data_IF_278955694811
#
_entry.id   IF_278955694811
#
_cell.length_a   1.000
_cell.length_b   1.000
_cell.length_c   1.000
_cell.angle_alpha   90.00
_cell.angle_beta   90.00
_cell.angle_gamma   90.00
#
_symmetry.space_group_name_H-M   'P 1'
#
loop_
_entity.id
_entity.type
_entity.pdbx_description
1 polymer ?
#
# COMPACT_ATOMS: atom_id res chain seq x y z
N UNK A 1 -0.72 23.15 1.04
CA UNK A 1 -1.88 22.49 -0.31
C UNK A 1 -2.09 21.37 -0.13
N UNK A 2 -1.92 20.59 0.75
CA UNK A 2 -2.54 19.19 1.31
C UNK A 2 -3.64 19.74 1.89
N UNK A 3 -3.86 20.35 2.95
CA UNK A 3 -5.17 20.71 3.58
C UNK A 3 -6.40 21.41 2.53
N UNK A 4 -6.20 21.85 1.56
CA UNK A 4 -7.13 22.14 0.21
C UNK A 4 -7.15 20.69 -0.52
N UNK A 5 -6.73 20.34 -0.63
CA UNK A 5 -6.01 18.98 -1.94
C UNK A 5 -7.18 17.91 -1.02
N UNK A 6 -6.99 18.07 -0.07
CA UNK A 6 -7.93 16.76 0.82
C UNK A 6 -9.28 16.79 0.89
N UNK A 7 -9.56 18.18 0.80
CA UNK A 7 -11.22 18.41 0.45
C UNK A 7 -11.36 18.05 -0.72
N UNK A 8 -10.82 18.21 -1.92
CA UNK A 8 -11.26 18.02 -3.20
C UNK A 8 -11.25 16.36 -3.34
N UNK A 9 -10.24 15.75 -2.52
CA UNK A 9 -9.83 14.09 -3.07
C UNK A 9 -11.07 13.65 -2.55
N UNK A 10 -11.67 13.90 -1.31
CA UNK A 10 -12.90 13.22 -0.26
C UNK A 10 -14.23 13.94 -1.32
N UNK A 11 -14.22 15.13 -1.48
CA UNK A 11 -14.99 15.28 -2.52
C UNK A 11 -15.57 14.23 -3.97
N UNK A 12 -14.09 13.74 -4.51
CA UNK A 12 -14.14 12.81 -5.48
C UNK A 12 -14.61 11.56 -5.25
N UNK A 13 -14.20 11.22 -4.29
CA UNK A 13 -14.34 9.75 -3.56
C UNK A 13 -15.65 9.84 -3.13
N UNK A 14 -16.47 10.76 -2.73
CA UNK A 14 -17.43 10.50 -1.95
C UNK A 14 -18.23 10.51 -3.33
N UNK A 15 -18.03 11.36 -4.20
CA UNK A 15 -18.97 11.52 -5.83
C UNK A 15 -19.01 9.94 -6.55
N UNK A 16 -18.09 9.73 -6.68
CA UNK A 16 -17.71 8.27 -7.49
C UNK A 16 -18.54 7.43 -6.69
N UNK A 17 -18.31 6.98 -5.31
CA UNK A 17 -18.95 5.85 -4.34
C UNK A 17 -20.27 5.97 -4.11
N UNK A 18 -21.02 7.22 -4.71
CA UNK A 18 -22.43 7.55 -4.52
C UNK A 18 -23.09 7.29 -4.92
N UNK A 19 -23.04 6.61 -6.31
CA UNK A 19 -23.61 6.21 -7.65
C UNK A 19 -23.88 4.30 -6.81
N UNK A 20 -23.11 4.12 -6.32
CA UNK A 20 -23.04 2.79 -5.40
C UNK A 20 -24.00 2.58 -4.12
N UNK A 21 -24.07 3.65 -3.69
CA UNK A 21 -24.34 3.80 -2.35
C UNK A 21 -24.09 3.35 -1.73
N UNK A 22 -22.86 3.59 -1.44
CA UNK A 22 -21.56 3.66 -0.75
C UNK A 22 -21.22 4.66 -0.03
N UNK A 23 -21.07 5.01 1.45
CA UNK A 23 -20.97 5.75 1.69
C UNK A 23 -18.78 5.86 2.48
N UNK A 24 -18.28 6.47 2.03
CA UNK A 24 -17.08 7.26 2.32
C UNK A 24 -16.58 7.62 3.14
N UNK A 25 -15.44 7.38 4.48
CA UNK A 25 -14.98 7.98 5.75
C UNK A 25 -13.64 8.24 5.47
N UNK A 26 -13.97 9.09 5.95
CA UNK A 26 -12.14 9.97 5.88
C UNK A 26 -11.69 9.67 7.44
N UNK A 27 -10.13 9.27 7.23
CA UNK A 27 -9.45 8.84 7.84
C UNK A 27 -8.16 9.46 7.94
N UNK A 28 -7.40 10.42 8.75
CA UNK A 28 -6.15 11.30 8.57
C UNK A 28 -5.32 10.79 9.84
N UNK A 29 -4.25 9.94 9.24
CA UNK A 29 -3.64 9.38 10.10
C UNK A 29 -2.00 9.75 10.36
N UNK A 30 -1.36 10.00 11.42
CA UNK A 30 -0.10 10.28 11.41
C UNK A 30 1.06 8.55 11.72
N UNK A 31 1.79 8.39 11.62
CA UNK A 31 3.31 7.92 11.91
C UNK A 31 3.13 7.34 13.46
N UNK A 32 2.90 8.61 13.98
CA UNK A 32 2.97 8.51 15.68
C UNK A 32 1.59 7.90 16.13
N UNK A 33 0.42 8.14 15.33
CA UNK A 33 -0.70 7.39 15.83
C UNK A 33 -1.01 6.08 15.64
N UNK A 34 -0.25 5.55 14.46
CA UNK A 34 -0.18 3.83 14.50
C UNK A 34 0.89 3.41 15.96
N UNK A 35 1.72 3.86 15.78
CA UNK A 35 2.71 3.56 16.74
C UNK A 35 2.60 3.81 18.36
N UNK A 36 1.77 4.24 18.63
CA UNK A 36 1.11 4.58 19.88
C UNK A 36 -0.06 3.48 20.59
N UNK A 37 -0.14 2.72 21.46
CA UNK A 37 -0.70 1.79 21.27
C UNK A 37 -2.26 2.39 21.61
N UNK A 38 -2.30 2.88 22.53
CA UNK A 38 -4.00 3.77 22.99
C UNK A 38 -4.80 4.46 21.26
N UNK A 39 -3.73 5.04 20.66
CA UNK A 39 -4.50 5.89 19.22
C UNK A 39 -4.52 4.35 18.36
N UNK A 40 -3.67 3.32 18.19
CA UNK A 40 -3.43 2.18 17.68
C UNK A 40 -4.46 1.55 17.82
N UNK A 41 -5.32 1.31 19.08
CA UNK A 41 -6.54 0.82 19.25
C UNK A 41 -7.62 0.83 18.69
N UNK A 42 -8.09 2.94 18.93
CA UNK A 42 -8.99 3.50 18.65
C UNK A 42 -9.02 3.50 17.16
N UNK A 43 -8.03 3.83 16.26
CA UNK A 43 -7.97 3.67 14.96
C UNK A 43 -8.39 2.48 14.49
N UNK A 44 -7.89 1.03 14.83
CA UNK A 44 -8.42 0.10 14.52
C UNK A 44 -10.12 -0.36 14.77
N UNK A 45 -10.22 -0.02 16.46
CA UNK A 45 -11.97 0.04 16.62
C UNK A 45 -12.69 0.63 15.23
N UNK A 46 -12.30 2.16 15.05
CA UNK A 46 -12.96 2.93 13.94
C UNK A 46 -13.23 1.86 12.54
N UNK A 47 -11.90 1.45 12.08
CA UNK A 47 -11.87 0.97 11.06
C UNK A 47 -13.12 -0.41 10.84
N UNK A 48 -13.02 -1.29 11.98
CA UNK A 48 -13.88 -2.19 12.25
C UNK A 48 -15.40 -1.56 12.02
N UNK A 49 -15.72 -0.41 12.62
CA UNK A 49 -16.84 -0.06 12.96
C UNK A 49 -17.67 0.13 11.45
N UNK A 50 -16.69 1.11 11.00
CA UNK A 50 -17.03 1.65 9.60
C UNK A 50 -17.48 0.57 8.70
N UNK A 51 -16.26 -0.29 8.45
CA UNK A 51 -16.94 -1.49 7.97
C UNK A 51 -18.25 -2.66 8.15
N UNK A 52 -18.23 -2.74 9.78
CA UNK A 52 -19.41 -3.13 10.06
C UNK A 52 -20.79 -2.25 9.37
N UNK A 53 -20.58 -1.10 9.48
CA UNK A 53 -21.87 -0.51 8.86
C UNK A 53 -21.64 -0.14 7.00
N UNK A 54 -21.10 -0.78 6.34
CA UNK A 54 -20.92 -0.52 4.70
C UNK A 54 -20.41 0.49 4.70
N UNK A 55 -19.54 1.04 5.12
CA UNK A 55 -18.79 2.74 4.67
C UNK A 55 -17.32 2.18 4.70
N UNK A 56 -16.67 2.41 3.71
CA UNK A 56 -15.37 2.69 2.91
C UNK A 56 -14.50 3.54 3.74
N UNK A 57 -13.52 3.10 4.57
CA UNK A 57 -12.45 3.88 5.18
C UNK A 57 -11.65 4.29 4.26
N UNK A 58 -11.18 5.58 4.08
CA UNK A 58 -10.52 6.33 2.93
C UNK A 58 -9.34 7.09 3.95
N UNK A 59 -8.36 6.24 3.83
CA UNK A 59 -6.95 6.30 4.78
C UNK A 59 -5.91 7.25 4.40
N UNK A 60 -5.48 8.40 4.62
CA UNK A 60 -4.63 9.03 4.10
C UNK A 60 -3.65 9.64 5.26
N UNK A 61 -2.63 10.02 4.81
CA UNK A 61 -1.62 11.04 5.64
C UNK A 61 -2.33 12.10 6.27
N UNK A 62 -1.99 12.58 7.76
CA UNK A 62 -1.72 14.00 7.96
C UNK A 62 -0.93 14.78 7.70
N UNK A 63 -0.93 15.34 6.99
CA UNK A 63 -0.07 16.25 6.79
C UNK A 63 0.64 17.59 7.01
N UNK A 64 -1.25 18.16 7.94
CA UNK A 64 -1.37 19.24 8.44
C UNK A 64 -0.28 19.53 9.57
N UNK A 65 -0.37 18.20 10.32
CA UNK A 65 0.25 17.89 12.02
C UNK A 65 1.53 17.09 11.97
N UNK A 66 1.92 16.34 10.23
CA UNK A 66 3.30 15.44 10.30
C UNK A 66 4.37 16.84 11.00
N UNK A 67 5.34 16.31 11.89
CA UNK A 67 6.18 17.20 12.04
C UNK A 67 7.37 16.71 11.51
N UNK A 68 7.90 15.27 10.84
CA UNK A 68 8.99 14.82 10.21
C UNK A 68 8.85 15.69 8.73
N UNK A 69 10.63 16.49 8.78
CA UNK A 69 10.57 17.02 7.61
C UNK A 69 11.81 16.48 6.42
N UNK A 70 11.58 15.46 6.48
CA UNK A 70 12.25 14.93 5.67
C UNK A 70 11.22 13.43 5.02
N UNK A 71 10.60 13.69 3.62
CA UNK A 71 10.57 12.85 2.31
C UNK A 71 8.60 13.15 2.93
N UNK A 72 7.80 13.87 1.81
CA UNK A 72 6.62 13.58 1.04
C UNK A 72 6.11 12.29 1.03
N UNK A 73 5.29 11.44 1.71
CA UNK A 73 4.45 11.14 1.02
C UNK A 73 4.59 9.33 1.21
N UNK A 74 5.11 9.14 1.48
CA UNK A 74 5.05 7.32 1.71
C UNK A 74 3.59 6.56 2.11
N UNK A 75 2.76 6.72 1.53
CA UNK A 75 1.79 6.01 1.99
C UNK A 75 1.74 4.68 1.24
N UNK A 76 2.72 4.34 0.72
CA UNK A 76 3.42 2.85 0.23
C UNK A 76 3.53 2.15 1.85
N UNK A 77 3.81 2.21 2.70
CA UNK A 77 4.65 2.24 4.02
C UNK A 77 3.22 2.32 4.99
N UNK A 78 2.61 3.53 5.57
CA UNK A 78 1.40 3.67 5.20
C UNK A 78 -0.14 2.82 5.35
N UNK A 79 -0.07 2.56 4.04
CA UNK A 79 -0.99 1.58 3.68
C UNK A 79 -0.67 0.26 4.18
N UNK A 80 0.60 -0.77 4.19
CA UNK A 80 1.20 -1.67 4.98
C UNK A 80 0.78 -1.98 6.51
N UNK A 81 1.09 -0.27 7.37
CA UNK A 81 1.09 -0.33 8.61
C UNK A 81 -0.77 -0.52 8.93
N UNK A 82 -1.54 0.12 7.89
CA UNK A 82 -3.15 0.38 7.84
C UNK A 82 -3.32 -1.16 7.74
N UNK A 83 -3.08 -2.32 6.63
CA UNK A 83 -3.49 -3.46 6.44
C UNK A 83 -2.90 -4.20 8.06
N UNK A 84 -2.21 -4.20 8.72
CA UNK A 84 -1.71 -4.48 9.78
C UNK A 84 -2.81 -4.28 10.87
N UNK A 85 -2.85 -2.61 11.16
CA UNK A 85 -4.09 -2.63 11.90
C UNK A 85 -5.57 -3.15 11.96
N UNK A 86 -5.89 -3.11 10.77
CA UNK A 86 -7.19 -4.13 10.09
C UNK A 86 -7.16 -5.27 10.45
N UNK A 87 -5.79 -6.10 10.45
CA UNK A 87 -5.15 -7.80 10.05
C UNK A 87 -5.91 -7.73 8.66
N UNK A 88 -5.71 -7.36 7.13
CA UNK A 88 -6.34 -7.41 6.46
C UNK A 88 -5.17 -8.43 5.69
N UNK A 89 -6.11 -9.72 5.00
CA UNK A 89 -5.85 -10.71 4.11
C UNK A 89 -5.21 -10.68 2.95
N UNK A 90 -5.17 -9.25 2.57
CA UNK A 90 -4.22 -9.15 1.71
C UNK A 90 -4.00 -7.32 1.29
N UNK A 91 -2.84 -6.77 0.85
CA UNK A 91 -2.51 -5.14 0.30
C UNK A 91 -2.82 -5.62 -1.14
N UNK A 92 -2.83 -4.51 -1.62
CA UNK A 92 -2.44 -4.62 -3.38
C UNK A 92 -1.84 -2.69 -3.60
N UNK A 93 -0.91 -3.11 -3.89
CA UNK A 93 0.01 -1.69 -4.28
C UNK A 93 -0.55 -1.28 -5.43
N UNK A 94 -1.32 -0.44 -5.60
CA UNK A 94 -1.89 0.24 -6.95
C UNK A 94 -0.91 1.18 -7.72
N UNK A 95 0.35 1.19 -8.47
CA UNK A 95 1.12 2.24 -9.28
C UNK A 95 1.35 2.53 -10.24
N UNK A 96 2.62 3.26 -11.01
CA UNK A 96 2.66 3.20 -12.21
C UNK A 96 3.38 1.80 -12.90
N UNK A 97 4.29 1.41 -12.27
CA UNK A 97 4.77 0.15 -12.74
C UNK A 97 3.69 -0.74 -12.61
N UNK A 98 4.54 -1.67 -13.29
CA UNK A 98 3.42 -3.11 -13.71
C UNK A 98 4.10 -4.20 -12.83
N UNK A 99 4.90 -3.95 -11.83
CA UNK A 99 5.42 -4.77 -10.62
C UNK A 99 6.98 -4.73 -10.46
N UNK A 100 7.81 -5.59 -9.68
CA UNK A 100 9.31 -5.63 -9.74
C UNK A 100 9.63 -6.13 -10.94
N UNK A 101 10.97 -5.82 -11.17
CA UNK A 101 11.52 -6.14 -12.44
C UNK A 101 13.22 -6.84 -11.78
N UNK A 102 13.86 -7.42 -12.80
CA UNK A 102 15.20 -7.98 -12.48
C UNK A 102 16.30 -6.87 -12.95
N UNK A 103 15.63 -5.85 -13.63
CA UNK A 103 16.19 -4.96 -13.90
C UNK A 103 15.40 -3.84 -14.30
N UNK A 104 15.92 -2.33 -14.57
CA UNK A 104 15.52 -1.12 -15.06
C UNK A 104 14.67 -1.82 -15.87
N UNK A 105 13.23 -2.07 -16.51
CA UNK A 105 12.72 -2.23 -17.97
C UNK A 105 12.42 -1.00 -18.79
N UNK A 106 13.24 0.22 -18.39
CA UNK A 106 13.25 1.61 -19.11
C UNK A 106 14.25 1.01 -20.21
N UNK A 107 15.12 0.74 -19.62
CA UNK A 107 16.91 1.07 -20.24
C UNK A 107 17.62 -0.36 -20.59
N UNK A 108 16.58 -1.85 -19.78
CA UNK A 108 17.27 -2.67 -20.54
C UNK A 108 16.64 -3.73 -20.59
N UNK A 109 16.69 -3.79 -22.36
CA UNK A 109 15.82 -5.29 -22.63
C UNK A 109 15.54 -6.16 -22.43
N UNK A 110 17.26 -7.09 -21.22
CA UNK A 110 16.66 -7.94 -20.89
C UNK A 110 15.87 -7.87 -19.07
N UNK A 111 15.09 -7.08 -19.26
CA UNK A 111 14.41 -7.11 -17.98
C UNK A 111 13.05 -7.88 -17.85
N UNK A 112 13.26 -9.04 -16.65
CA UNK A 112 12.22 -9.90 -16.60
C UNK A 112 11.54 -9.28 -15.55
N UNK A 113 9.87 -9.67 -15.76
CA UNK A 113 9.07 -9.45 -14.59
C UNK A 113 9.21 -10.10 -13.31
N UNK A 114 9.68 -9.96 -12.23
CA UNK A 114 9.65 -11.34 -11.28
C UNK A 114 8.04 -11.52 -10.84
N UNK A 115 7.27 -12.41 -11.17
CA UNK A 115 6.08 -12.31 -10.70
C UNK A 115 5.97 -13.00 -8.82
N UNK A 116 6.46 -13.40 -8.59
CA UNK A 116 6.66 -13.95 -7.39
C UNK A 116 7.67 -13.78 -6.23
N UNK A 117 7.85 -12.95 -4.76
CA UNK A 117 8.95 -12.90 -4.17
C UNK A 117 8.65 -13.13 -2.81
N UNK A 118 9.41 -14.62 -1.81
CA UNK A 118 9.00 -14.81 -0.77
C UNK A 118 10.53 -14.54 -0.02
N UNK A 119 11.47 -13.86 -0.19
CA UNK A 119 12.71 -13.07 -0.11
C UNK A 119 13.30 -11.88 -0.47
N UNK A 120 12.39 -10.76 0.56
CA UNK A 120 12.31 -9.55 -0.30
C UNK A 120 14.12 -8.89 0.36
N UNK A 121 15.09 -9.42 1.38
CA UNK A 121 16.08 -8.93 1.19
C UNK A 121 16.91 -9.80 -0.01
N UNK A 122 16.90 -11.08 -0.40
CA UNK A 122 17.47 -11.74 -0.75
C UNK A 122 17.12 -10.36 -2.77
N UNK A 123 15.90 -10.59 -2.76
CA UNK A 123 15.48 -9.51 -4.06
C UNK A 123 16.28 -8.43 -3.77
N UNK A 124 16.06 -7.07 -2.73
CA UNK A 124 17.00 -6.27 -2.78
C UNK A 124 18.72 -6.19 -2.85
N UNK A 125 19.13 -7.44 -2.55
CA UNK A 125 20.89 -7.53 -2.53
C UNK A 125 21.18 -7.91 -4.09
N UNK A 126 19.67 -7.92 -5.27
CA UNK A 126 20.77 -7.99 -6.39
C UNK A 126 20.37 -6.20 -7.29
N UNK A 127 21.63 -5.63 -7.09
CA UNK A 127 22.05 -4.61 -7.79
C UNK A 127 21.34 -4.03 -8.43
N UNK A 128 20.62 -4.57 -9.73
CA UNK A 128 19.77 -4.16 -10.62
C UNK A 128 18.48 -4.01 -10.02
N UNK A 129 18.04 -4.38 -9.39
CA UNK A 129 16.06 -3.99 -9.04
C UNK A 129 15.89 -2.64 -8.78
N UNK A 130 16.96 -2.32 -7.46
CA UNK A 130 16.60 -0.88 -7.28
C UNK A 130 16.97 0.17 -8.56
N UNK A 131 16.01 0.30 -9.57
CA UNK A 131 17.34 1.44 -10.52
C UNK A 131 16.81 3.01 -9.86
N UNK A 132 17.69 3.07 -9.51
CA UNK A 132 17.72 4.44 -9.66
C UNK A 132 17.08 5.95 -10.01
N UNK A 133 15.61 5.47 -10.21
CA UNK A 133 14.74 6.80 -10.52
C UNK A 133 14.86 7.85 -9.66
N UNK A 134 15.37 8.96 -10.90
CA UNK A 134 15.45 10.18 -10.79
C UNK A 134 14.76 11.01 -9.37
N UNK A 135 15.61 11.07 -8.09
CA UNK A 135 14.94 11.76 -6.72
C UNK A 135 13.69 12.10 -7.12
N UNK A 136 12.79 11.32 -5.73
CA UNK A 136 12.00 12.97 -4.90
C UNK A 136 10.71 11.93 -4.78
N UNK A 137 10.13 10.73 -4.86
CA UNK A 137 8.80 10.58 -5.06
C UNK A 137 7.99 8.74 -4.37
N UNK A 138 8.98 8.30 -3.43
CA UNK A 138 8.92 7.02 -3.04
C UNK A 138 8.60 6.09 -4.26
N UNK A 139 9.84 5.88 -4.54
CA UNK A 139 10.28 4.71 -5.50
C UNK A 139 9.72 3.22 -5.60
N UNK A 140 10.51 2.09 -5.96
CA UNK A 140 10.56 0.80 -5.52
C UNK A 140 11.00 0.59 -4.13
N UNK A 141 11.45 1.08 -3.60
CA UNK A 141 12.56 1.18 -2.25
C UNK A 141 11.26 1.36 -1.28
N UNK A 142 10.15 2.13 -1.54
CA UNK A 142 9.21 2.40 -0.81
C UNK A 142 8.24 1.05 -0.96
N UNK A 143 8.17 0.42 -1.46
CA UNK A 143 7.24 -0.57 -1.96
C UNK A 143 7.18 -1.82 -1.50
N UNK A 144 9.13 -2.09 -1.51
CA UNK A 144 9.74 -2.99 -0.98
C UNK A 144 9.16 -3.06 0.29
N UNK A 145 10.01 -2.08 1.23
CA UNK A 145 9.61 -0.99 2.56
C UNK A 145 8.55 -1.78 2.82
N UNK A 146 7.17 -1.43 2.69
CA UNK A 146 6.06 -1.87 2.41
C UNK A 146 5.74 -3.23 2.48
N UNK A 147 6.22 -3.57 1.56
CA UNK A 147 5.67 -5.39 1.08
C UNK A 147 6.64 -5.96 2.69
N UNK A 148 7.60 -5.77 2.66
CA UNK A 148 8.31 -6.33 3.87
C UNK A 148 7.77 -6.20 5.18
N UNK A 149 7.39 -4.58 5.48
CA UNK A 149 6.17 -4.64 6.53
C UNK A 149 5.20 -5.02 6.66
N UNK A 150 4.27 -5.65 5.63
CA UNK A 150 2.98 -6.59 5.76
C UNK A 150 3.47 -7.95 5.65
N UNK A 151 4.11 -8.34 5.04
CA UNK A 151 4.60 -10.00 4.89
C UNK A 151 5.44 -10.71 6.69
N UNK A 152 6.21 -9.45 7.16
CA UNK A 152 5.95 -9.48 8.56
C UNK A 152 5.04 -9.85 9.43
N UNK A 153 3.98 -9.40 8.73
CA UNK A 153 3.16 -9.79 9.86
C UNK A 153 1.97 -10.64 8.98
N UNK A 154 2.08 -11.20 8.62
CA UNK A 154 1.76 -12.52 7.48
C UNK A 154 0.50 -11.99 6.42
N UNK A 155 0.65 -10.88 5.61
CA UNK A 155 -0.39 -10.19 4.93
C UNK A 155 0.35 -9.75 3.58
N UNK A 156 -0.05 -10.52 2.87
CA UNK A 156 0.71 -10.63 1.23
C UNK A 156 0.51 -9.73 0.69
N UNK A 157 1.29 -9.25 -0.39
CA UNK A 157 1.25 -8.09 -1.24
C UNK A 157 0.88 -8.23 -2.78
N UNK A 158 0.06 -7.42 -3.05
CA UNK A 158 0.34 -7.61 -4.95
C UNK A 158 0.97 -5.90 -5.23
N UNK A 159 2.01 -5.75 -6.20
CA UNK A 159 2.21 -4.95 -6.54
C UNK A 159 1.95 -5.02 -8.11
N UNK A 160 1.05 -3.77 -8.55
CA UNK A 160 0.52 -3.87 -10.31
C UNK A 160 0.63 -2.55 -10.44
N UNK A 161 0.42 -2.33 -12.25
CA UNK A 161 0.43 -1.37 -12.36
C UNK A 161 -1.81 -0.50 -12.20
N UNK A 162 -1.56 0.79 -12.32
CA UNK A 162 -3.14 1.20 -11.60
C UNK A 162 -4.09 1.67 -13.06
N UNK A 163 -3.27 1.73 -14.47
CA UNK A 163 -3.19 2.61 -15.57
C UNK A 163 -4.08 1.44 -16.33
N UNK A 164 -4.68 0.49 -15.67
CA UNK A 164 -5.55 -0.60 -16.53
C UNK A 164 -7.40 -0.93 -15.98
N UNK A 165 -7.85 -0.85 -16.90
CA UNK A 165 -9.18 -0.90 -16.29
C UNK A 165 -9.51 -2.43 -15.54
N UNK A 166 -10.46 -2.46 -15.11
CA UNK A 166 -11.09 -3.47 -14.43
C UNK A 166 -10.05 -4.08 -13.82
N UNK A 167 -9.38 -3.72 -13.37
CA UNK A 167 -7.67 -3.90 -12.38
C UNK A 167 -7.86 -5.47 -11.51
N UNK A 168 -8.81 -5.56 -10.76
CA UNK A 168 -9.64 -6.67 -10.10
C UNK A 168 -9.66 -7.80 -11.07
N UNK A 169 -10.56 -7.64 -11.74
CA UNK A 169 -11.01 -9.12 -12.77
C UNK A 169 -9.70 -9.62 -13.32
N UNK A 170 -9.20 -8.62 -13.95
CA UNK A 170 -7.69 -8.99 -14.79
C UNK A 170 -6.81 -9.78 -13.69
N UNK A 171 -6.01 -9.26 -12.47
CA UNK A 171 -6.04 -9.83 -11.36
C UNK A 171 -6.36 -11.46 -11.25
N UNK A 172 -7.47 -11.64 -11.19
CA UNK A 172 -8.14 -12.80 -10.89
C UNK A 172 -7.89 -13.66 -11.62
N UNK A 173 -7.78 -13.19 -13.27
CA UNK A 173 -8.01 -14.13 -13.75
C UNK A 173 -6.72 -14.35 -15.25
N UNK A 174 -6.09 -13.64 -14.58
CA UNK A 174 -4.07 -14.04 -14.45
C UNK A 174 -3.80 -12.95 -15.89
N UNK A 175 -4.66 -12.16 -16.17
CA UNK A 175 -4.54 -11.24 -17.36
C UNK A 175 -3.93 -9.65 -16.92
N UNK A 176 -3.26 -9.58 -16.08
CA UNK A 176 -2.30 -8.67 -15.93
C UNK A 176 -1.67 -8.51 -15.19
N UNK A 177 0.08 -7.65 -15.50
CA UNK A 177 1.60 -8.18 -15.07
C UNK A 177 1.09 -8.02 -13.46
N UNK A 178 2.05 -8.98 -12.71
CA UNK A 178 2.08 -7.93 -11.22
C UNK A 178 3.42 -9.02 -10.70
N UNK A 179 3.70 -7.91 -9.55
CA UNK A 179 4.05 -9.02 -8.76
C UNK A 179 3.87 -9.24 -7.54
N UNK A 180 3.79 -11.08 -6.91
CA UNK A 180 2.94 -10.87 -5.70
C UNK A 180 4.27 -11.52 -4.64
N UNK A 181 4.17 -10.48 -3.42
CA UNK A 181 4.99 -10.66 -2.32
C UNK A 181 4.37 -11.64 -1.15
N UNK A 182 4.89 -12.78 -0.74
CA UNK A 182 4.46 -13.42 -0.24
C UNK A 182 5.14 -13.75 1.56
N UNK A 183 4.25 -13.57 2.80
CA UNK A 183 4.92 -13.76 3.57
C UNK A 183 5.57 -15.12 4.01
N UNK A 184 6.90 -15.18 4.58
CA UNK A 184 7.38 -16.62 4.69
C UNK A 184 6.56 -16.90 5.71
N UNK A 185 6.95 -18.47 5.55
CA UNK A 185 6.30 -19.95 6.97
C UNK A 185 7.24 -19.48 8.02
N UNK A 186 7.02 -18.05 8.44
CA UNK A 186 6.97 -17.86 10.15
C UNK A 186 5.84 -17.78 10.73
N UNK A 187 5.55 -18.89 11.14
CA UNK A 187 4.38 -18.84 12.61
C UNK A 187 3.14 -18.05 12.92
N UNK A 188 2.40 -18.63 12.57
CA UNK A 188 1.04 -18.83 13.24
C UNK A 188 1.16 -17.53 14.37
N UNK A 189 0.05 -16.42 13.80
CA UNK A 189 0.11 -15.51 15.24
C UNK A 189 -0.94 -16.29 16.48
N UNK A 190 0.33 -15.94 17.65
CA UNK A 190 -0.32 -16.44 18.60
C UNK A 190 -0.91 -15.00 19.18
N UNK A 191 -2.68 -15.04 18.92
CA UNK A 191 -3.51 -13.93 19.17
C UNK A 191 -2.96 -13.67 21.27
N UNK A 192 -2.61 -12.39 21.03
CA UNK A 192 -2.66 -11.81 22.43
C UNK A 192 -4.27 -10.56 22.61
#
# INVERSE_FOLDING_TARGET
>A
LCAIGQVELMSAYRDIFWDSSIHVAQLLITREDILTPKRRLYIRNTLFTLLDEGVVPIVNENDSVSVEEIEIGDNDNLSAMTADLWSADLLILLSDVDGLYTKDPHTNPEAELITCVQDIEACRGMADICGKGDLGTGGMETKLEAAELANQNGIPVILTNSNTENIFSKLINDELQATVFLPQDKLIRSNI
#
